data_IF_025115715744
#
_entry.id   IF_025115715744
#
_cell.length_a   1.000
_cell.length_b   1.000
_cell.length_c   1.000
_cell.angle_alpha   90.00
_cell.angle_beta   90.00
_cell.angle_gamma   90.00
#
_symmetry.space_group_name_H-M   'P 1'
#
loop_
_entity.id
_entity.type
_entity.pdbx_description
1 polymer ?
#
# COMPACT_ATOMS: atom_id res chain seq x y z
N UNK A 1 -29.33 -1.89 -3.38
CA UNK A 1 -28.53 -0.34 -3.33
C UNK A 1 -26.89 -0.69 -2.72
N UNK A 2 -26.60 -0.70 -1.91
CA UNK A 2 -25.45 -1.08 -0.76
C UNK A 2 -24.63 -2.01 -2.05
N UNK A 3 -24.69 -3.56 -2.73
CA UNK A 3 -24.70 -4.35 -2.79
C UNK A 3 -23.71 -3.99 -4.13
N UNK A 4 -24.78 -2.65 -4.98
CA UNK A 4 -24.63 -1.95 -6.05
C UNK A 4 -23.04 -1.10 -6.04
N UNK A 5 -23.13 -0.49 -4.73
CA UNK A 5 -22.19 0.48 -4.48
C UNK A 5 -20.66 -0.34 -4.43
N UNK A 6 -20.99 -1.52 -3.79
CA UNK A 6 -19.81 -2.63 -3.41
C UNK A 6 -19.19 -3.14 -4.88
N UNK A 7 -20.01 -3.47 -5.76
CA UNK A 7 -19.95 -3.75 -6.84
C UNK A 7 -18.91 -2.70 -7.55
N UNK A 8 -19.35 -1.28 -7.49
CA UNK A 8 -18.37 0.00 -8.16
C UNK A 8 -17.24 -0.22 -7.61
N UNK A 9 -17.25 -0.28 -5.81
CA UNK A 9 -16.22 -0.01 -5.34
C UNK A 9 -14.91 -1.06 -5.79
N UNK A 10 -15.77 -2.27 -5.41
CA UNK A 10 -14.66 -3.62 -6.02
C UNK A 10 -14.02 -3.67 -7.75
N UNK A 11 -15.12 -3.36 -8.54
CA UNK A 11 -14.56 -3.09 -9.87
C UNK A 11 -13.31 -1.82 -9.87
N UNK A 12 -13.32 -0.97 -9.29
CA UNK A 12 -12.46 0.28 -9.07
C UNK A 12 -11.00 -0.52 -8.84
N UNK A 13 -11.10 -1.55 -7.42
CA UNK A 13 -10.00 -1.76 -6.63
C UNK A 13 -9.38 -2.45 -7.64
N UNK A 14 -10.23 -3.16 -8.73
CA UNK A 14 -9.64 -3.96 -9.37
C UNK A 14 -9.30 -4.08 -10.73
N UNK A 15 -9.55 -2.62 -11.08
CA UNK A 15 -9.23 -1.77 -12.91
C UNK A 15 -7.77 -1.37 -12.82
N UNK A 16 -6.90 -1.58 -13.52
CA UNK A 16 -5.55 -0.91 -13.79
C UNK A 16 -5.87 0.43 -13.78
N UNK A 17 -5.26 1.13 -13.13
CA UNK A 17 -4.89 2.36 -13.40
C UNK A 17 -6.53 3.51 -13.58
N UNK A 18 -7.28 3.25 -12.81
CA UNK A 18 -8.76 3.47 -12.50
C UNK A 18 -8.90 5.57 -13.29
N UNK A 19 -9.71 5.78 -13.99
CA UNK A 19 -9.77 7.05 -13.96
C UNK A 19 -10.59 8.13 -12.98
N UNK A 20 -10.09 8.83 -12.15
CA UNK A 20 -10.46 9.80 -11.17
C UNK A 20 -10.67 8.73 -9.48
N UNK A 21 -11.47 9.41 -8.59
CA UNK A 21 -11.85 8.70 -7.45
C UNK A 21 -13.70 8.55 -7.64
N UNK A 22 -14.08 7.14 -7.68
CA UNK A 22 -15.30 7.38 -7.17
C UNK A 22 -15.54 8.09 -6.19
N UNK A 23 -17.25 8.80 -6.34
CA UNK A 23 -17.88 9.71 -5.40
C UNK A 23 -18.44 8.42 -4.15
N UNK A 24 -18.58 7.04 -4.42
CA UNK A 24 -18.76 6.04 -3.58
C UNK A 24 -17.47 6.13 -2.59
N UNK A 25 -16.36 6.04 -2.68
CA UNK A 25 -15.12 5.69 -2.36
C UNK A 25 -15.06 7.18 -1.14
N UNK A 26 -15.38 8.29 -1.61
CA UNK A 26 -15.12 9.41 -1.05
C UNK A 26 -16.13 9.31 0.35
N UNK A 27 -17.34 8.62 0.21
CA UNK A 27 -18.57 8.53 0.65
C UNK A 27 -18.76 7.15 1.66
N UNK A 28 -17.75 6.18 1.56
CA UNK A 28 -17.42 4.96 2.18
C UNK A 28 -17.47 4.79 3.61
N UNK A 29 -16.80 5.54 4.36
CA UNK A 29 -16.98 5.74 5.91
C UNK A 29 -18.95 6.03 6.18
N UNK A 30 -20.06 6.91 5.60
CA UNK A 30 -21.40 6.66 5.34
C UNK A 30 -21.71 5.56 4.70
N UNK A 31 -21.40 4.75 3.47
CA UNK A 31 -22.03 3.61 3.27
C UNK A 31 -21.83 2.61 3.40
N UNK A 32 -20.90 2.03 4.43
CA UNK A 32 -19.75 0.68 4.65
C UNK A 32 -20.04 0.48 6.72
N UNK A 33 -20.79 1.95 6.76
CA UNK A 33 -21.32 2.16 8.42
C UNK A 33 -22.66 1.32 8.79
N UNK A 34 -22.78 1.53 9.63
CA UNK A 34 -24.42 1.16 10.11
C UNK A 34 -25.67 1.88 9.45
N UNK A 35 -25.75 3.01 8.83
CA UNK A 35 -26.30 3.88 8.71
C UNK A 35 -26.82 3.70 7.28
N UNK A 36 -25.69 2.78 6.33
CA UNK A 36 -25.84 3.45 5.56
C UNK A 36 -25.90 2.47 4.29
N UNK A 37 -26.02 1.29 3.99
CA UNK A 37 -26.94 0.34 3.25
C UNK A 37 -25.95 -1.49 3.21
N UNK A 38 -25.02 -1.50 3.23
CA UNK A 38 -24.37 -2.99 3.59
C UNK A 38 -23.35 -2.76 4.96
N UNK A 39 -23.67 -3.48 5.75
CA UNK A 39 -22.92 -3.44 7.71
C UNK A 39 -21.76 -4.54 7.02
N UNK A 40 -20.79 -4.65 8.15
CA UNK A 40 -19.73 -5.53 7.89
C UNK A 40 -20.67 -6.93 8.29
N UNK A 41 -21.49 -6.96 8.77
CA UNK A 41 -22.17 -8.35 9.49
C UNK A 41 -23.01 -8.99 7.61
N UNK A 42 -23.78 -7.98 7.45
CA UNK A 42 -24.57 -7.89 6.20
C UNK A 42 -23.28 -8.69 4.88
N UNK A 43 -22.53 -7.90 4.79
CA UNK A 43 -21.09 -8.67 4.10
C UNK A 43 -20.89 -9.90 4.25
N UNK A 44 -20.57 -10.32 5.92
CA UNK A 44 -19.66 -11.43 5.90
C UNK A 44 -21.28 -12.62 5.51
N UNK A 45 -22.07 -12.18 6.10
CA UNK A 45 -23.07 -13.46 6.58
C UNK A 45 -24.66 -13.60 6.14
N UNK A 46 -25.04 -12.24 4.87
CA UNK A 46 -26.40 -12.40 4.15
C UNK A 46 -26.16 -13.08 3.01
N UNK A 47 -27.12 -13.83 2.46
CA UNK A 47 -27.01 -14.51 1.18
C UNK A 47 -26.91 -13.89 0.16
N UNK A 48 -27.31 -12.49 0.06
CA UNK A 48 -27.27 -11.30 -1.13
C UNK A 48 -25.51 -11.08 -1.42
N UNK A 49 -24.68 -11.38 0.01
CA UNK A 49 -23.20 -11.07 0.06
C UNK A 49 -23.11 -12.47 -1.06
N UNK A 50 -23.04 -13.73 -0.32
CA UNK A 50 -22.72 -15.21 -1.25
C UNK A 50 -23.09 -14.96 -2.47
N UNK A 51 -24.16 -14.07 -3.35
CA UNK A 51 -24.87 -13.95 -4.61
C UNK A 51 -23.73 -13.60 -5.45
N UNK A 52 -23.58 -11.61 -4.48
CA UNK A 52 -22.26 -11.15 -5.12
C UNK A 52 -20.93 -11.20 -5.40
N UNK A 53 -20.29 -12.17 -4.68
CA UNK A 53 -18.82 -13.08 -4.60
C UNK A 53 -19.15 -14.02 -5.61
N UNK A 54 -20.13 -14.69 -6.03
CA UNK A 54 -20.92 -15.67 -7.15
C UNK A 54 -20.95 -15.23 -8.27
N UNK A 55 -21.53 -14.00 -8.28
CA UNK A 55 -21.84 -13.30 -9.73
C UNK A 55 -20.08 -12.59 -10.04
N UNK A 56 -19.35 -12.26 -9.46
CA UNK A 56 -18.13 -11.83 -9.42
C UNK A 56 -17.32 -12.78 -10.08
N UNK A 57 -17.11 -13.85 -9.45
CA UNK A 57 -16.01 -14.93 -9.59
C UNK A 57 -16.81 -15.02 -11.02
N UNK A 58 -17.90 -15.61 -11.28
CA UNK A 58 -18.59 -16.16 -12.73
C UNK A 58 -17.82 -14.80 -13.80
N UNK A 59 -18.13 -13.18 -13.93
CA UNK A 59 -18.14 -12.39 -14.50
C UNK A 59 -16.18 -12.10 -14.52
N UNK A 60 -15.24 -12.59 -13.58
CA UNK A 60 -14.30 -11.59 -13.33
C UNK A 60 -13.09 -12.21 -13.10
N UNK A 61 -13.33 -13.66 -12.64
CA UNK A 61 -12.12 -13.92 -12.46
C UNK A 61 -11.88 -15.36 -13.12
N UNK A 62 -10.39 -15.24 -13.39
CA UNK A 62 -9.56 -16.11 -14.22
C UNK A 62 -8.80 -17.28 -13.86
N UNK A 63 -9.03 -17.45 -12.28
CA UNK A 63 -8.25 -18.44 -11.84
C UNK A 63 -9.29 -19.64 -11.36
N UNK A 64 -9.19 -20.97 -11.72
CA UNK A 64 -10.30 -22.44 -11.40
C UNK A 64 -11.10 -22.01 -10.04
N UNK A 65 -10.20 -21.55 -9.53
CA UNK A 65 -10.16 -21.75 -7.74
C UNK A 65 -11.58 -20.71 -6.93
N UNK A 66 -12.60 -21.36 -6.96
CA UNK A 66 -13.53 -20.37 -6.72
C UNK A 66 -13.30 -20.16 -4.99
N UNK A 67 -12.82 -20.86 -3.94
CA UNK A 67 -12.77 -21.06 -2.78
C UNK A 67 -11.11 -19.67 -2.45
N UNK A 68 -10.48 -19.66 -3.10
CA UNK A 68 -9.51 -18.55 -3.16
C UNK A 68 -9.77 -17.42 -3.50
N UNK A 69 -10.89 -17.38 -4.31
CA UNK A 69 -10.96 -16.13 -5.14
C UNK A 69 -12.31 -15.43 -3.91
N UNK A 70 -13.30 -16.19 -3.10
CA UNK A 70 -14.02 -15.91 -1.94
C UNK A 70 -13.35 -15.04 -1.18
N UNK A 71 -12.29 -16.07 -0.34
CA UNK A 71 -11.25 -15.46 0.95
C UNK A 71 -10.35 -14.48 0.46
N UNK A 72 -10.27 -14.39 -1.26
CA UNK A 72 -9.39 -13.06 -1.70
C UNK A 72 -10.52 -12.02 -1.52
N UNK A 73 -11.60 -11.84 -1.75
CA UNK A 73 -12.70 -11.02 -2.24
C UNK A 73 -12.99 -10.05 -0.03
N UNK A 74 -13.31 -10.91 0.55
CA UNK A 74 -13.69 -11.09 1.63
C UNK A 74 -12.46 -10.62 2.35
N UNK A 75 -11.01 -11.13 2.50
CA UNK A 75 -10.17 -10.39 3.00
C UNK A 75 -9.67 -8.89 2.64
N UNK A 76 -9.70 -8.96 1.57
CA UNK A 76 -9.28 -7.27 0.38
C UNK A 76 -10.70 -6.31 1.01
N UNK A 77 -11.92 -6.59 1.45
CA UNK A 77 -12.79 -6.08 1.82
C UNK A 77 -13.32 -5.32 3.18
N UNK A 78 -12.96 -6.88 3.94
CA UNK A 78 -13.30 -6.69 5.82
C UNK A 78 -12.80 -5.66 6.22
N UNK A 79 -11.29 -4.95 6.00
CA UNK A 79 -10.57 -3.83 6.56
C UNK A 79 -11.36 -2.48 6.00
N UNK A 80 -11.59 -2.55 4.61
CA UNK A 80 -12.22 -1.46 4.70
C UNK A 80 -13.80 -1.24 5.61
N UNK A 81 -14.45 -2.13 5.28
CA UNK A 81 -16.01 -1.70 6.55
C UNK A 81 -15.36 -1.48 7.92
N UNK A 82 -13.71 -1.94 8.45
CA UNK A 82 -13.43 -1.41 9.70
C UNK A 82 -13.20 -0.37 10.01
N UNK A 83 -12.70 0.61 8.88
CA UNK A 83 -11.63 1.84 8.68
C UNK A 83 -13.12 2.67 8.16
N UNK A 84 -13.81 2.33 7.51
CA UNK A 84 -15.23 2.94 7.37
C UNK A 84 -15.87 3.18 8.79
N UNK A 85 -16.06 2.60 9.33
CA UNK A 85 -16.83 2.06 10.97
C UNK A 85 -15.90 3.32 11.92
N UNK A 86 -14.31 3.47 12.02
CA UNK A 86 -13.48 3.75 12.85
C UNK A 86 -14.00 5.44 12.71
N UNK A 87 -13.51 5.79 10.82
CA UNK A 87 -13.80 7.14 10.74
C UNK A 87 -14.86 7.72 10.78
N UNK A 88 -16.36 7.20 10.84
CA UNK A 88 -17.23 7.38 10.95
C UNK A 88 -17.91 7.75 12.67
N UNK A 89 -17.15 7.08 13.37
CA UNK A 89 -17.48 7.20 14.84
C UNK A 89 -16.05 8.29 15.77
N UNK A 90 -14.95 8.13 14.57
CA UNK A 90 -13.76 9.07 15.35
C UNK A 90 -13.94 10.76 15.88
N UNK A 91 -13.60 11.17 17.10
CA UNK A 91 -13.57 12.57 17.27
C UNK A 91 -13.04 12.85 16.49
N UNK A 92 -13.39 14.06 15.62
CA UNK A 92 -12.61 15.16 14.88
C UNK A 92 -11.21 15.80 15.36
N UNK A 93 -10.00 15.38 14.58
CA UNK A 93 -9.04 16.56 14.57
C UNK A 93 -9.25 17.75 14.40
N UNK A 94 -8.15 18.36 14.18
CA UNK A 94 -7.39 19.92 13.51
C UNK A 94 -7.26 19.45 12.37
N UNK A 95 -6.04 18.39 12.14
CA UNK A 95 -6.02 17.89 10.91
C UNK A 95 -5.43 16.34 10.83
N UNK A 96 -4.88 15.52 10.06
CA UNK A 96 -4.61 14.00 9.88
C UNK A 96 -3.56 13.81 9.51
N UNK A 97 -2.26 12.82 9.91
CA UNK A 97 -1.29 12.88 9.83
C UNK A 97 -1.41 11.36 9.22
N UNK A 98 -1.09 11.20 8.33
CA UNK A 98 -0.49 9.59 8.35
C UNK A 98 0.90 9.35 7.93
N UNK A 99 1.87 8.56 7.68
CA UNK A 99 3.45 7.78 7.24
C UNK A 99 3.82 6.59 6.23
N UNK A 100 2.04 6.45 6.13
CA UNK A 100 1.86 5.31 4.55
C UNK A 100 1.15 5.47 3.81
N UNK A 101 0.36 5.17 2.41
CA UNK A 101 -0.36 5.01 1.84
C UNK A 101 -0.95 3.96 2.09
N UNK A 102 -0.94 3.13 2.58
CA UNK A 102 -1.51 1.41 3.07
C UNK A 102 -2.96 2.32 3.54
N UNK A 103 -3.42 0.93 4.52
CA UNK A 103 -4.43 1.06 5.34
C UNK A 103 -4.64 2.47 6.51
N UNK A 104 -3.82 2.58 6.61
CA UNK A 104 -2.89 4.11 7.34
C UNK A 104 -3.74 5.18 6.82
N UNK A 105 -2.99 5.09 5.56
CA UNK A 105 -3.63 5.76 4.50
C UNK A 105 -5.22 6.16 4.11
N UNK A 106 -5.44 5.22 3.56
CA UNK A 106 -6.99 5.01 3.51
C UNK A 106 -7.85 5.57 4.53
N UNK A 107 -7.35 5.07 6.16
CA UNK A 107 -8.15 5.81 7.08
C UNK A 107 -7.71 7.09 7.19
N UNK A 108 -7.36 7.87 6.93
CA UNK A 108 -6.78 9.41 7.01
C UNK A 108 -7.51 10.03 5.50
N UNK A 109 -7.54 9.46 4.70
CA UNK A 109 -8.38 9.44 3.30
C UNK A 109 -9.82 9.38 3.69
N UNK A 110 -10.31 8.70 4.45
CA UNK A 110 -11.80 8.72 4.84
C UNK A 110 -12.17 9.98 5.65
N UNK A 111 -11.10 10.10 7.07
CA UNK A 111 -11.16 11.13 7.83
C UNK A 111 -11.65 12.66 7.24
N UNK A 112 -10.62 12.51 6.35
CA UNK A 112 -10.42 14.02 5.63
C UNK A 112 -11.76 13.94 4.96
N UNK A 113 -12.01 13.11 3.61
CA UNK A 113 -13.73 13.63 3.52
C UNK A 113 -14.89 13.19 4.34
N UNK A 114 -15.11 12.66 5.35
CA UNK A 114 -15.63 12.48 6.42
C UNK A 114 -15.51 14.01 6.91
N UNK A 115 -14.96 14.60 7.71
CA UNK A 115 -14.86 15.72 8.50
C UNK A 115 -14.53 16.73 8.02
N UNK A 116 -13.82 17.09 6.24
CA UNK A 116 -13.41 18.40 5.38
C UNK A 116 -12.18 18.86 6.35
N UNK A 117 -10.88 17.99 7.05
CA UNK A 117 -10.15 18.01 7.92
C UNK A 117 -9.03 18.28 6.78
N UNK A 118 -7.92 18.65 6.75
CA UNK A 118 -6.51 18.77 6.22
C UNK A 118 -5.82 17.64 6.35
N UNK A 119 -5.59 16.44 5.45
CA UNK A 119 -4.44 14.74 5.49
C UNK A 119 -3.09 15.56 5.39
N UNK A 120 -2.01 15.61 5.75
CA UNK A 120 -0.95 15.23 5.63
C UNK A 120 0.12 13.80 5.52
N UNK A 121 0.30 13.09 4.20
CA UNK A 121 0.70 12.32 4.39
C UNK A 121 2.66 12.25 4.79
N UNK A 122 3.41 11.93 5.32
CA UNK A 122 4.68 11.28 5.11
C UNK A 122 5.24 10.51 4.73
N UNK A 123 5.90 9.77 4.03
CA UNK A 123 5.99 9.07 2.94
C UNK A 123 7.18 8.70 3.17
N UNK A 124 7.63 7.95 3.69
CA UNK A 124 9.19 7.84 4.15
C UNK A 124 9.55 6.16 3.68
N UNK A 125 9.04 5.69 2.55
CA UNK A 125 9.20 4.43 1.77
C UNK A 125 8.22 4.07 1.10
N UNK A 126 8.08 3.71 -0.06
CA UNK A 126 7.15 3.57 -1.24
C UNK A 126 5.93 2.35 -0.90
N UNK A 127 5.24 2.65 -0.11
CA UNK A 127 3.87 1.29 0.32
C UNK A 127 3.76 0.07 -0.75
N UNK A 128 3.26 1.02 -1.67
CA UNK A 128 2.72 0.52 -2.93
C UNK A 128 4.07 -0.68 -3.35
N UNK A 129 4.93 -0.09 -3.54
CA UNK A 129 6.49 -0.90 -4.16
C UNK A 129 6.87 -2.33 -2.88
N UNK A 130 6.53 -2.16 -1.58
CA UNK A 130 7.00 -2.69 -0.68
C UNK A 130 5.78 -4.19 -0.83
N UNK A 131 4.72 -3.27 -0.95
CA UNK A 131 3.39 -4.38 -0.59
C UNK A 131 3.95 -5.46 -2.08
N UNK A 132 4.07 -4.61 -3.20
CA UNK A 132 3.89 -5.51 -4.59
C UNK A 132 4.69 -6.51 -4.20
N UNK A 133 6.24 -6.09 -3.68
CA UNK A 133 6.84 -7.20 -3.42
C UNK A 133 6.78 -8.45 -2.57
N UNK A 134 6.16 -8.29 -1.47
CA UNK A 134 5.44 -8.71 -0.50
C UNK A 134 4.63 -9.77 -0.84
N UNK A 135 4.13 -9.27 -1.90
CA UNK A 135 2.67 -10.30 -2.26
C UNK A 135 3.56 -11.31 -3.29
N UNK A 136 4.59 -10.51 -3.86
CA UNK A 136 5.51 -11.33 -4.66
C UNK A 136 5.95 -12.43 -4.04
N UNK A 137 6.49 -12.61 -3.31
CA UNK A 137 7.31 -13.71 -1.89
C UNK A 137 6.03 -14.02 -1.11
N UNK A 138 4.94 -14.14 -1.03
CA UNK A 138 4.20 -14.55 -0.60
C UNK A 138 3.84 -15.94 -1.52
N UNK A 139 4.13 -17.26 -0.46
CA UNK A 139 3.56 -18.73 -0.72
C UNK A 139 1.86 -18.43 -0.52
N UNK A 140 1.47 -18.32 0.58
CA UNK A 140 -0.17 -18.07 0.51
C UNK A 140 -0.79 -17.63 -0.12
N UNK A 141 -0.42 -17.07 -1.61
CA UNK A 141 -1.45 -16.53 -2.45
C UNK A 141 -0.85 -17.47 -3.86
N UNK A 142 -1.88 -18.60 -3.93
CA UNK A 142 -2.21 -19.73 -4.74
C UNK A 142 -2.35 -19.06 -6.22
N UNK A 143 -1.42 -19.72 -7.22
CA UNK A 143 -1.71 -19.57 -8.74
C UNK A 143 -2.13 -21.10 -9.10
N UNK A 144 -3.74 -21.27 -9.09
CA UNK A 144 -4.04 -22.51 -9.14
C UNK A 144 -4.89 -22.76 -10.62
N UNK A 145 -3.79 -22.21 -11.63
CA UNK A 145 -4.09 -22.38 -13.58
C UNK A 145 -3.02 -23.47 -13.06
N UNK A 146 -3.40 -24.47 -14.17
CA UNK A 146 -2.69 -25.86 -14.22
C UNK A 146 -1.23 -25.04 -15.15
N UNK A 147 -0.30 -26.23 -15.52
CA UNK A 147 0.85 -25.89 -16.49
C UNK A 147 0.65 -25.28 -17.38
N UNK A 148 0.03 -25.67 -17.95
CA UNK A 148 -0.38 -25.26 -19.49
C UNK A 148 -1.25 -24.13 -19.76
N UNK A 149 -1.81 -23.73 -18.37
CA UNK A 149 -2.44 -22.50 -18.61
C UNK A 149 -1.49 -20.76 -18.37
N UNK A 150 -0.29 -21.73 -17.24
CA UNK A 150 0.43 -20.69 -16.74
C UNK A 150 1.63 -20.03 -17.68
N UNK A 151 1.45 -18.77 -18.12
CA UNK A 151 2.26 -17.87 -18.95
C UNK A 151 3.32 -17.62 -17.38
N UNK A 152 4.40 -17.70 -18.09
CA UNK A 152 5.95 -17.43 -16.84
C UNK A 152 6.03 -15.69 -16.51
N UNK A 153 5.73 -15.15 -17.61
CA UNK A 153 5.65 -13.90 -18.04
C UNK A 153 4.34 -13.30 -17.46
N UNK A 154 3.43 -13.42 -17.17
CA UNK A 154 1.83 -12.95 -16.26
C UNK A 154 2.25 -13.00 -15.11
N UNK A 155 1.91 -12.08 -14.12
CA UNK A 155 1.46 -11.92 -12.76
C UNK A 155 -0.17 -13.43 -12.55
N UNK A 156 0.03 -13.84 -11.70
CA UNK A 156 -1.00 -14.95 -11.38
C UNK A 156 -2.33 -13.59 -11.24
N UNK A 157 -3.40 -13.94 -10.98
CA UNK A 157 -4.66 -13.37 -10.94
C UNK A 157 -5.02 -12.83 -9.09
N UNK A 158 -4.41 -13.48 -8.63
CA UNK A 158 -4.99 -13.18 -7.23
C UNK A 158 -4.02 -12.31 -7.07
N UNK A 159 -2.98 -12.49 -7.17
CA UNK A 159 -1.41 -11.58 -7.02
C UNK A 159 -1.85 -9.89 -7.84
N UNK A 160 -2.22 -9.99 -8.84
CA UNK A 160 -2.35 -9.00 -9.46
C UNK A 160 -3.69 -7.98 -8.94
N UNK A 161 -4.70 -8.72 -8.25
CA UNK A 161 -6.02 -8.15 -7.58
C UNK A 161 -5.60 -7.64 -6.43
N UNK A 162 -4.39 -8.42 -5.74
CA UNK A 162 -3.88 -7.79 -4.57
C UNK A 162 -3.09 -6.65 -4.70
N UNK A 163 -2.22 -6.37 -5.63
CA UNK A 163 -1.20 -5.53 -6.25
C UNK A 163 -2.08 -3.91 -6.87
N UNK A 164 -3.51 -4.31 -7.66
CA UNK A 164 -4.46 -3.35 -7.90
C UNK A 164 -4.77 -2.65 -6.76
N UNK A 165 -5.26 -3.29 -5.76
CA UNK A 165 -5.99 -2.95 -4.79
C UNK A 165 -5.44 -1.93 -4.03
N UNK A 166 -3.84 -2.29 -3.88
CA UNK A 166 -2.97 -1.31 -3.03
C UNK A 166 -2.32 -0.41 -3.63
N UNK A 167 -2.50 -0.32 -4.92
CA UNK A 167 -2.06 0.66 -5.68
C UNK A 167 -3.07 1.85 -5.35
N UNK A 168 -4.40 1.09 -5.75
CA UNK A 168 -5.62 2.30 -5.53
C UNK A 168 -5.93 2.53 -4.22
N UNK A 169 -5.89 2.20 -3.50
CA UNK A 169 -5.94 2.62 -2.24
C UNK A 169 -4.92 3.24 -1.94
N UNK A 170 -2.97 3.34 -2.42
CA UNK A 170 -2.25 4.58 -2.11
C UNK A 170 -2.90 5.45 -3.27
N UNK A 171 -3.64 5.59 -4.20
CA UNK A 171 -3.97 6.72 -4.51
C UNK A 171 -5.40 7.65 -4.08
N UNK A 172 -6.11 7.03 -3.43
CA UNK A 172 -7.09 7.75 -2.96
C UNK A 172 -6.36 8.30 -2.06
N UNK A 173 -5.17 8.03 -1.02
CA UNK A 173 -4.81 8.73 0.13
C UNK A 173 -4.10 9.95 -0.73
N UNK A 174 -3.24 9.68 -1.77
CA UNK A 174 -2.55 11.19 -2.61
C UNK A 174 -3.53 11.29 -2.36
N UNK A 175 -4.50 11.17 -3.27
CA UNK A 175 -5.44 12.35 -3.67
C UNK A 175 -6.54 13.11 -2.22
N UNK A 176 -6.88 12.06 -1.37
CA UNK A 176 -7.12 13.24 -0.40
C UNK A 176 -5.93 13.95 0.79
N UNK A 177 -5.05 13.89 0.23
CA UNK A 177 -4.04 14.49 1.04
C UNK A 177 -3.75 16.15 0.21
N UNK A 178 -3.49 16.70 1.17
CA UNK A 178 -3.20 18.34 1.05
C UNK A 178 -1.63 18.65 0.79
N UNK A 179 -1.00 17.94 1.61
CA UNK A 179 -0.07 17.70 1.12
C UNK A 179 0.93 16.46 1.37
N UNK A 180 1.97 16.09 0.65
CA UNK A 180 2.69 15.06 0.49
C UNK A 180 3.85 15.38 0.68
N UNK A 181 4.66 14.58 1.59
CA UNK A 181 6.74 14.88 1.87
C UNK A 181 7.15 13.67 1.80
N UNK A 182 7.66 13.64 1.22
CA UNK A 182 9.23 12.48 1.02
C UNK A 182 10.37 13.03 1.50
N UNK A 183 11.07 11.76 1.10
CA UNK A 183 12.54 12.31 1.59
C UNK A 183 13.52 12.47 0.99
N UNK A 184 13.06 12.45 -0.44
CA UNK A 184 14.33 12.35 -1.64
C UNK A 184 13.70 12.54 -2.68
N UNK A 185 13.85 13.47 -3.58
CA UNK A 185 13.24 13.56 -5.29
C UNK A 185 13.34 11.78 -5.92
N UNK A 186 14.13 10.72 -5.87
CA UNK A 186 13.65 9.52 -6.22
C UNK A 186 12.04 8.80 -5.70
N UNK A 187 12.26 9.16 -4.29
CA UNK A 187 10.66 9.05 -3.99
C UNK A 187 9.46 9.96 -4.50
N UNK A 188 10.02 11.31 -4.56
CA UNK A 188 8.59 11.92 -4.87
C UNK A 188 8.71 11.81 -6.69
N UNK A 189 9.73 11.27 -7.44
CA UNK A 189 9.56 10.54 -8.80
C UNK A 189 8.30 9.64 -8.52
N UNK A 190 8.74 8.54 -7.68
CA UNK A 190 7.62 7.20 -8.22
C UNK A 190 6.67 7.83 -7.39
N UNK A 191 6.09 8.79 -6.45
CA UNK A 191 4.97 9.01 -5.97
C UNK A 191 3.97 9.72 -7.07
N UNK A 192 4.59 10.57 -7.87
CA UNK A 192 4.06 11.36 -9.22
C UNK A 192 3.97 10.03 -10.17
N UNK A 193 4.45 8.88 -10.47
CA UNK A 193 4.40 8.22 -11.44
C UNK A 193 3.10 7.15 -10.97
N UNK A 194 2.87 6.91 -9.24
CA UNK A 194 1.83 6.19 -8.76
C UNK A 194 0.61 6.83 -8.66
N UNK A 195 0.62 8.42 -9.03
CA UNK A 195 -0.39 8.89 -9.22
C UNK A 195 -0.37 10.25 -8.06
N UNK A 196 0.28 10.61 -7.60
CA UNK A 196 0.63 11.92 -6.80
C UNK A 196 0.35 13.05 -7.83
N UNK A 197 -0.32 14.10 -7.28
CA UNK A 197 -0.04 15.20 -8.15
C UNK A 197 1.04 16.39 -7.34
N UNK A 198 1.93 16.57 -8.32
CA UNK A 198 3.02 17.24 -8.25
C UNK A 198 3.22 18.35 -6.99
N UNK A 199 2.38 19.38 -7.64
CA UNK A 199 1.74 20.33 -6.95
C UNK A 199 1.99 20.24 -5.07
N UNK A 200 1.30 18.81 -4.68
CA UNK A 200 1.13 18.68 -3.53
C UNK A 200 2.46 17.76 -2.96
N UNK A 201 4.00 17.64 -3.62
CA UNK A 201 4.55 17.21 -3.13
C UNK A 201 5.64 17.84 -3.22
N UNK A 202 6.12 17.55 -1.96
CA UNK A 202 7.39 18.54 -0.99
C UNK A 202 8.58 17.11 -0.84
N UNK A 203 9.71 17.63 -1.08
CA UNK A 203 10.93 17.05 -0.64
C UNK A 203 11.29 17.46 0.76
N UNK A 204 11.38 17.01 2.10
CA UNK A 204 12.13 17.15 3.44
C UNK A 204 12.68 16.05 3.62
N UNK A 205 14.08 15.92 3.61
CA UNK A 205 14.63 15.22 4.36
C UNK A 205 15.04 14.76 5.24
N UNK A 206 15.19 13.41 6.27
CA UNK A 206 15.86 13.37 7.34
C UNK A 206 16.49 14.18 7.62
N UNK A 207 16.72 14.80 9.25
CA UNK A 207 17.64 15.89 9.53
C UNK A 207 18.59 14.69 10.70
N UNK A 208 19.95 15.02 11.21
CA UNK A 208 20.48 14.73 12.08
C UNK A 208 20.87 15.80 13.17
N UNK A 209 21.07 14.96 14.59
CA UNK A 209 22.40 16.19 15.66
C UNK A 209 23.30 16.23 15.14
N UNK A 210 23.65 17.21 13.99
CA UNK A 210 24.88 18.18 13.77
C UNK A 210 25.67 18.55 15.13
N UNK A 211 25.61 18.71 16.29
CA UNK A 211 26.50 19.15 16.87
C UNK A 211 27.02 17.74 17.82
N UNK A 212 26.13 16.17 17.63
CA UNK A 212 26.93 15.02 18.22
C UNK A 212 27.70 14.55 17.08
N UNK A 213 27.93 14.84 15.66
CA UNK A 213 28.69 13.67 14.85
C UNK A 213 29.68 15.38 14.67
N UNK A 214 29.56 16.19 14.14
CA UNK A 214 30.70 17.56 13.87
C UNK A 214 31.77 17.21 14.41
N UNK A 215 32.10 17.05 15.47
CA UNK A 215 33.38 17.12 16.44
C UNK A 215 33.92 15.75 16.11
N UNK A 216 33.23 14.33 15.84
CA UNK A 216 33.68 13.32 15.49
C UNK A 216 34.74 13.60 14.01
N UNK A 217 34.12 14.27 13.12
CA UNK A 217 35.26 14.64 12.35
C UNK A 217 36.88 14.76 12.37
N UNK A 218 36.96 15.46 13.73
CA UNK A 218 37.88 16.17 14.00
C UNK A 218 39.03 15.07 14.83
N UNK A 219 38.37 13.84 14.83
CA UNK A 219 38.82 12.87 15.50
C UNK A 219 38.86 12.03 14.57
N UNK A 220 39.15 11.40 13.32
CA UNK A 220 39.57 11.29 12.09
C UNK A 220 40.94 11.14 11.83
N UNK A 221 41.59 10.08 11.93
CA UNK A 221 43.07 9.97 10.86
C UNK A 221 43.34 10.33 10.21
N UNK A 222 44.32 11.17 9.80
CA UNK A 222 44.50 11.51 8.39
C UNK A 222 44.77 10.45 6.91
N UNK A 223 45.00 9.51 7.50
CA UNK A 223 45.21 8.68 6.59
C UNK A 223 44.81 7.31 7.13
N UNK A 224 43.22 6.94 7.42
CA UNK A 224 42.24 5.67 7.61
C UNK A 224 42.87 4.46 6.60
N UNK A 225 43.19 3.39 6.99
CA UNK A 225 42.85 2.14 6.32
C UNK A 225 41.32 2.14 5.65
N UNK A 226 41.25 2.08 4.49
CA UNK A 226 39.71 1.86 3.52
C UNK A 226 39.18 0.44 4.63
N UNK A 227 38.30 1.16 4.97
CA UNK A 227 37.12 0.59 5.57
C UNK A 227 35.55 0.22 5.27
N UNK A 228 35.54 -0.86 5.04
CA UNK A 228 34.02 -1.19 4.48
C UNK A 228 32.57 -1.21 5.48
N UNK A 229 31.89 -0.58 5.42
CA UNK A 229 30.93 -1.00 6.79
C UNK A 229 29.46 -1.33 6.63
N UNK A 230 28.55 -1.97 7.04
CA UNK A 230 27.19 -1.68 6.82
C UNK A 230 26.75 -1.67 8.21
N UNK A 231 25.87 -0.20 7.98
CA UNK A 231 25.13 -0.60 9.70
C UNK A 231 23.40 -0.60 9.22
N UNK A 232 22.60 -1.64 10.15
CA UNK A 232 21.47 -1.60 10.14
C UNK A 232 21.22 -2.96 10.19
N UNK A 233 19.83 -3.14 10.61
CA UNK A 233 19.26 -4.49 10.87
C UNK A 233 19.62 -6.09 10.23
N UNK A 234 19.81 -6.84 10.46
CA UNK A 234 20.30 -8.38 10.25
C UNK A 234 18.82 -9.07 9.89
N UNK A 235 18.59 -8.26 8.58
CA UNK A 235 16.94 -8.89 8.15
C UNK A 235 17.23 -8.99 6.56
N UNK A 236 16.39 -9.91 5.95
CA UNK A 236 16.78 -10.06 4.36
C UNK A 236 16.78 -9.21 3.15
N UNK A 237 15.71 -7.85 3.94
CA UNK A 237 16.22 -6.69 2.97
C UNK A 237 17.09 -5.95 2.92
N UNK A 238 18.09 -6.12 3.92
CA UNK A 238 19.39 -5.60 4.22
C UNK A 238 20.49 -6.38 3.32
N UNK A 239 20.02 -7.59 3.14
CA UNK A 239 20.97 -8.77 2.13
C UNK A 239 22.75 -8.87 2.28
N UNK A 240 22.70 -8.46 3.90
CA UNK A 240 23.71 -8.76 4.37
C UNK A 240 24.73 -9.89 3.96
N UNK A 241 24.21 -10.56 2.91
CA UNK A 241 24.96 -12.47 2.95
C UNK A 241 25.54 -11.51 1.23
N UNK A 242 25.21 -10.53 0.64
CA UNK A 242 25.32 -10.32 -0.58
C UNK A 242 26.79 -9.22 -0.41
N UNK A 243 26.45 -8.67 1.04
CA UNK A 243 27.28 -7.41 1.35
C UNK A 243 29.19 -8.69 1.73
N UNK A 244 28.84 -9.57 2.80
CA UNK A 244 29.96 -10.57 2.77
C UNK A 244 30.47 -10.92 1.97
N UNK A 245 29.85 -11.95 0.87
CA UNK A 245 30.01 -12.41 -0.47
C UNK A 245 31.10 -11.19 -1.24
N UNK A 246 30.19 -10.11 -1.25
CA UNK A 246 30.96 -9.26 -2.30
C UNK A 246 32.16 -8.40 -1.78
N UNK A 247 32.70 -8.71 -0.34
CA UNK A 247 33.69 -8.59 0.62
C UNK A 247 34.70 -9.66 -0.03
N UNK A 248 34.47 -10.68 0.49
CA UNK A 248 34.98 -11.65 -0.01
C UNK A 248 35.64 -11.72 -1.37
N UNK A 249 35.11 -11.56 -2.52
CA UNK A 249 35.67 -10.73 -3.67
C UNK A 249 36.21 -9.67 -3.79
N UNK A 250 35.82 -9.13 -3.14
CA UNK A 250 37.02 -7.39 -3.12
C UNK A 250 38.43 -8.01 -2.43
N UNK A 251 38.46 -8.38 -1.61
CA UNK A 251 39.89 -8.87 -0.59
C UNK A 251 40.84 -9.81 -1.61
N UNK A 252 40.22 -10.01 -2.55
CA UNK A 252 41.34 -10.90 -3.50
C UNK A 252 41.86 -10.40 -4.84
N UNK A 253 41.42 -8.55 -4.67
CA UNK A 253 41.33 -7.86 -6.11
C UNK A 253 42.08 -6.80 -5.33
N UNK A 254 41.77 -6.20 -4.34
CA UNK A 254 42.49 -4.96 -3.76
C UNK A 254 42.91 -5.47 -2.10
N UNK A 255 44.21 -5.77 -2.02
CA UNK A 255 44.43 -6.48 -1.01
C UNK A 255 45.19 -5.25 0.21
#
# INVERSE_FOLDING_TARGET
EGFAILRRLHCWFSTPHPDGLPTELKQSSFYLSHSGGVDYTQFLYAERSWEYICELYAERCKDPSFVDYFWTVRNMHAPIWQLASIAATLIPARFYHTVSTGYAGFLGGLLHHHTGRPLLLSEHGIYTKERRIDIFNNDWIHDNRNALQRDPTEVSYFRDLWIRFFETVGRFCYDASGRIVSLYEGVRQRQISDGALPEKLKVVPNGIDLARFVPLRQTRPVDPPPVLALLGRVVPIKDVKTYIRAIRILVQHVP
#
